data_IF_030685290427
#
_entry.id   IF_030685290427
#
_cell.length_a   1.000
_cell.length_b   1.000
_cell.length_c   1.000
_cell.angle_alpha   90.00
_cell.angle_beta   90.00
_cell.angle_gamma   90.00
#
_symmetry.space_group_name_H-M   'P 1'
#
loop_
_entity.id
_entity.type
_entity.pdbx_description
1 polymer ?
#
# COMPACT_ATOMS: atom_id res chain seq x y z
N UNK A 1 -19.20 12.10 28.39
CA UNK A 1 -19.38 11.28 27.26
C UNK A 1 -19.58 11.79 25.93
N UNK A 2 -19.84 12.79 25.72
CA UNK A 2 -20.48 12.80 23.84
C UNK A 2 -19.13 13.64 23.53
N UNK A 3 -18.88 14.60 24.27
CA UNK A 3 -16.82 15.19 24.15
C UNK A 3 -16.07 14.17 23.98
N UNK A 4 -15.84 13.09 24.56
CA UNK A 4 -15.02 12.11 25.05
C UNK A 4 -15.43 11.40 23.22
N UNK A 5 -16.01 11.68 23.11
CA UNK A 5 -16.96 9.69 21.89
C UNK A 5 -16.13 11.19 20.57
N UNK A 6 -16.23 12.20 20.69
CA UNK A 6 -15.48 12.72 19.50
C UNK A 6 -14.18 13.15 19.43
N UNK A 7 -13.75 13.29 20.79
CA UNK A 7 -12.21 13.33 20.68
C UNK A 7 -11.75 11.83 20.05
N UNK A 8 -12.06 10.83 20.06
CA UNK A 8 -11.88 9.76 20.30
C UNK A 8 -11.50 9.29 18.59
N UNK A 9 -13.06 10.03 17.94
CA UNK A 9 -13.27 9.66 16.30
C UNK A 9 -12.58 11.14 15.54
N UNK A 10 -12.50 12.02 16.14
CA UNK A 10 -11.32 13.08 15.33
C UNK A 10 -9.99 12.12 15.66
N UNK A 11 -9.16 11.54 16.74
CA UNK A 11 -8.13 11.23 16.57
C UNK A 11 -7.92 9.81 15.68
N UNK A 12 -8.99 8.99 15.35
CA UNK A 12 -9.40 7.76 14.89
C UNK A 12 -9.24 8.36 13.53
N UNK A 13 -10.18 8.92 13.07
CA UNK A 13 -10.01 9.44 11.61
C UNK A 13 -8.71 9.99 11.18
N UNK A 14 -8.40 10.95 12.30
CA UNK A 14 -6.66 11.52 11.73
C UNK A 14 -5.86 10.88 11.54
N UNK A 15 -5.53 9.52 12.48
CA UNK A 15 -4.56 8.44 12.26
C UNK A 15 -4.87 7.57 10.61
N UNK A 16 -6.15 7.18 10.73
CA UNK A 16 -6.21 6.61 9.12
C UNK A 16 -6.43 7.20 8.19
N UNK A 17 -6.46 8.61 8.68
CA UNK A 17 -6.61 9.25 7.00
C UNK A 17 -5.72 10.36 7.03
N UNK A 18 -5.24 10.93 8.00
CA UNK A 18 -4.49 12.19 7.98
C UNK A 18 -5.46 13.22 8.19
N UNK A 19 -6.25 13.48 7.16
CA UNK A 19 -7.27 14.88 7.63
C UNK A 19 -8.51 14.20 8.00
N UNK A 20 -8.72 13.21 8.15
CA UNK A 20 -10.55 13.04 8.30
C UNK A 20 -11.03 13.60 10.12
N UNK A 21 -9.73 13.75 11.02
CA UNK A 21 -10.55 14.39 11.94
C UNK A 21 -10.45 15.85 12.26
N UNK A 22 -10.08 16.34 11.20
CA UNK A 22 -10.34 17.64 10.82
C UNK A 22 -11.79 18.22 9.70
N UNK A 23 -11.55 17.36 8.94
CA UNK A 23 -12.86 17.43 8.15
C UNK A 23 -14.17 17.40 9.32
N UNK A 24 -13.97 15.92 9.74
CA UNK A 24 -15.22 15.88 10.78
C UNK A 24 -15.35 16.62 11.68
N UNK A 25 -14.27 17.66 12.61
CA UNK A 25 -14.06 18.89 13.69
C UNK A 25 -15.13 20.04 12.95
N UNK A 26 -15.05 20.07 11.06
CA UNK A 26 -15.70 21.31 10.49
C UNK A 26 -16.80 20.80 10.63
N UNK A 27 -17.27 19.61 10.13
CA UNK A 27 -18.57 19.34 9.79
C UNK A 27 -19.71 19.38 11.58
N UNK A 28 -18.71 19.12 12.67
CA UNK A 28 -19.47 19.20 13.83
C UNK A 28 -19.94 21.26 13.93
N UNK A 29 -19.15 22.12 13.27
CA UNK A 29 -18.93 23.81 13.51
C UNK A 29 -20.28 23.83 12.66
N UNK A 30 -20.49 23.29 11.21
CA UNK A 30 -21.87 23.50 10.40
C UNK A 30 -23.07 23.12 10.87
N UNK A 31 -23.08 22.62 12.35
CA UNK A 31 -24.78 21.88 12.30
C UNK A 31 -24.84 22.44 13.60
N UNK A 32 -25.83 23.27 13.81
CA UNK A 32 -26.32 23.66 15.12
C UNK A 32 -26.66 22.61 15.84
N UNK A 33 -26.67 22.95 17.11
CA UNK A 33 -26.72 22.28 18.55
C UNK A 33 -28.59 21.83 18.17
N UNK A 34 -29.18 22.55 17.93
CA UNK A 34 -30.79 22.22 17.92
C UNK A 34 -31.37 21.49 16.64
N UNK A 35 -30.45 21.62 15.87
CA UNK A 35 -30.59 20.72 14.29
C UNK A 35 -31.43 19.44 14.72
N UNK A 36 -32.72 19.23 14.32
CA UNK A 36 -33.36 18.03 13.90
C UNK A 36 -32.66 17.18 12.99
N UNK A 37 -32.64 15.82 13.09
CA UNK A 37 -32.13 14.89 12.76
C UNK A 37 -30.83 15.04 12.73
N UNK A 38 -29.99 15.67 13.80
CA UNK A 38 -28.87 15.98 13.63
C UNK A 38 -27.31 15.24 13.70
N UNK A 39 -27.76 13.84 13.56
CA UNK A 39 -26.72 12.79 13.25
C UNK A 39 -26.99 12.38 12.25
N UNK A 40 -28.19 12.18 11.25
CA UNK A 40 -27.40 12.14 10.07
C UNK A 40 -27.17 13.22 8.78
N UNK A 41 -27.70 14.62 9.78
CA UNK A 41 -26.99 16.17 9.09
C UNK A 41 -25.70 15.71 9.12
N UNK A 42 -24.95 15.32 9.83
CA UNK A 42 -23.51 15.16 10.58
C UNK A 42 -22.93 14.63 9.65
N UNK A 43 -23.85 13.40 9.95
CA UNK A 43 -22.68 12.33 8.86
C UNK A 43 -22.98 12.24 7.19
N UNK A 44 -24.36 13.34 6.42
CA UNK A 44 -24.34 13.25 5.38
C UNK A 44 -23.36 14.77 4.95
N UNK A 45 -22.69 15.83 5.52
CA UNK A 45 -21.91 16.74 5.90
C UNK A 45 -20.17 16.30 5.47
N UNK A 46 -20.42 15.36 6.70
CA UNK A 46 -19.21 14.82 7.08
C UNK A 46 -18.54 13.99 5.69
N UNK A 47 -19.77 13.17 4.85
CA UNK A 47 -19.25 12.31 4.10
C UNK A 47 -18.88 13.17 2.77
N UNK A 48 -19.72 14.34 2.59
CA UNK A 48 -19.94 14.92 1.25
C UNK A 48 -17.86 16.02 1.40
N UNK A 49 -18.36 16.47 2.86
CA UNK A 49 -17.31 17.43 2.98
C UNK A 49 -15.47 15.95 2.61
N UNK A 50 -15.57 15.77 3.25
CA UNK A 50 -14.83 14.08 3.19
C UNK A 50 -14.10 13.96 1.74
N UNK A 51 -15.54 13.75 0.92
CA UNK A 51 -15.19 13.58 -0.85
C UNK A 51 -14.51 14.47 -1.28
N UNK A 52 -15.20 16.12 -0.75
CA UNK A 52 -14.57 16.57 -1.24
C UNK A 52 -13.14 16.98 -1.18
N UNK A 53 -12.82 17.05 -0.07
CA UNK A 53 -10.86 16.73 0.91
C UNK A 53 -10.47 16.10 -0.67
N UNK A 54 -10.80 14.43 -0.39
CA UNK A 54 -10.07 13.13 -0.53
C UNK A 54 -10.04 13.52 -1.87
N UNK A 55 -11.50 14.19 -2.79
CA UNK A 55 -10.94 13.72 -4.29
C UNK A 55 -10.45 15.41 -5.27
N UNK A 56 -10.92 16.06 -4.42
CA UNK A 56 -10.79 17.68 -5.01
C UNK A 56 -9.65 18.41 -4.67
N UNK A 57 -9.56 18.79 -3.33
CA UNK A 57 -8.88 19.56 -2.38
C UNK A 57 -7.20 19.06 -1.94
N UNK A 58 -7.66 18.04 -1.83
CA UNK A 58 -6.31 17.13 -0.99
C UNK A 58 -5.10 16.87 -2.34
N UNK A 59 -5.33 16.50 -3.31
CA UNK A 59 -4.69 16.11 -4.74
C UNK A 59 -3.85 17.93 -5.42
N UNK A 60 -4.65 18.25 -5.22
CA UNK A 60 -4.01 19.76 -5.56
C UNK A 60 -3.03 20.57 -4.68
N UNK A 61 -3.77 20.63 -3.26
CA UNK A 61 -2.95 20.91 -2.12
C UNK A 61 -1.58 20.44 -1.85
N UNK A 62 -1.76 19.27 -1.92
CA UNK A 62 -0.35 17.81 -1.11
C UNK A 62 1.01 18.01 -1.96
N UNK A 63 0.61 18.72 -3.58
CA UNK A 63 2.06 19.16 -4.09
C UNK A 63 3.03 20.18 -3.59
N UNK A 64 2.38 21.22 -2.56
CA UNK A 64 2.70 22.17 -2.05
C UNK A 64 3.58 21.71 -0.77
N UNK A 65 3.57 20.05 -0.26
CA UNK A 65 3.77 19.42 0.90
C UNK A 65 5.08 18.11 0.23
N UNK A 66 5.03 18.69 -1.16
CA UNK A 66 6.31 17.85 -1.93
C UNK A 66 6.22 16.41 -2.13
N UNK A 67 4.46 16.57 -1.92
CA UNK A 67 3.41 14.44 -2.50
C UNK A 67 2.42 15.44 -3.80
N UNK A 68 2.98 14.22 -4.09
CA UNK A 68 1.31 13.62 -5.48
C UNK A 68 0.61 12.97 -5.42
N UNK A 69 -0.43 12.80 -5.29
CA UNK A 69 -1.46 11.23 -5.83
C UNK A 69 -0.61 10.48 -6.40
N UNK A 70 -0.58 9.51 -6.42
CA UNK A 70 -0.36 8.35 -7.62
C UNK A 70 -1.34 8.85 -8.51
N UNK A 71 -0.53 8.58 -10.24
CA UNK A 71 -1.15 8.70 -11.09
C UNK A 71 -1.45 7.54 -11.77
N UNK A 72 -2.26 6.95 -11.92
CA UNK A 72 -3.00 5.63 -12.13
C UNK A 72 -3.06 5.81 -14.03
N UNK A 73 -2.61 5.12 -14.87
CA UNK A 73 -2.74 5.21 -16.11
C UNK A 73 -3.41 3.46 -16.63
N UNK A 74 -3.43 3.56 -18.17
CA UNK A 74 -3.48 2.19 -18.49
C UNK A 74 -2.96 1.42 -17.86
N UNK A 75 -1.81 0.78 -17.59
CA UNK A 75 -0.46 0.43 -17.14
C UNK A 75 -0.56 -0.10 -15.70
N UNK A 76 -0.96 0.98 -14.81
CA UNK A 76 -0.79 1.22 -13.18
C UNK A 76 -1.99 1.64 -12.76
N UNK A 77 -2.64 0.66 -11.67
CA UNK A 77 -3.60 1.50 -11.11
C UNK A 77 -3.14 0.51 -9.69
N UNK A 78 -4.36 1.03 -9.07
CA UNK A 78 -4.54 0.89 -7.08
C UNK A 78 -5.33 -0.53 -7.07
N UNK A 79 -4.62 -1.37 -6.15
CA UNK A 79 -5.31 -2.47 -5.77
C UNK A 79 -6.75 -2.17 -4.84
N UNK A 80 -6.97 -1.38 -4.58
CA UNK A 80 -8.07 -1.01 -3.67
C UNK A 80 -8.49 0.27 -3.62
N UNK A 81 -9.51 0.87 -3.40
CA UNK A 81 -9.99 2.32 -3.45
C UNK A 81 -9.74 2.54 -1.97
N UNK A 82 -9.69 1.44 -1.23
CA UNK A 82 -9.46 2.28 0.18
C UNK A 82 -8.27 2.56 0.88
N UNK A 83 -7.11 2.75 -0.34
CA UNK A 83 -6.19 3.19 -0.16
C UNK A 83 -6.22 5.02 -0.80
N UNK A 84 -7.14 5.00 -1.46
CA UNK A 84 -7.35 6.07 -2.19
C UNK A 84 -8.10 6.88 -0.94
N UNK A 85 -9.57 6.60 -0.53
CA UNK A 85 -10.46 6.84 0.43
C UNK A 85 -9.82 7.39 1.66
N UNK A 86 -8.11 6.22 2.14
CA UNK A 86 -7.90 6.39 3.39
C UNK A 86 -6.93 7.72 3.17
N UNK A 87 -6.71 8.10 1.31
CA UNK A 87 -5.71 9.22 1.14
C UNK A 87 -4.25 8.55 1.71
N UNK A 88 -4.12 7.56 1.54
CA UNK A 88 -2.71 6.60 1.91
C UNK A 88 -1.99 6.35 0.18
N UNK A 89 -2.51 7.36 -1.09
CA UNK A 89 -1.76 6.73 -1.75
C UNK A 89 -0.91 8.15 -2.85
N UNK A 90 -0.37 8.90 -1.76
CA UNK A 90 0.66 9.76 -2.23
C UNK A 90 2.16 9.30 -2.40
N UNK A 91 2.59 10.27 -3.14
CA UNK A 91 4.45 9.61 -3.18
C UNK A 91 4.82 11.01 -3.60
N UNK A 92 6.46 11.01 -3.20
CA UNK A 92 7.08 12.01 -4.41
C UNK A 92 7.29 12.14 -5.48
N UNK A 93 7.02 13.15 -6.34
CA UNK A 93 6.85 13.16 -7.76
C UNK A 93 8.20 12.24 -8.35
N UNK A 94 9.20 11.91 -8.26
CA UNK A 94 10.01 11.22 -8.57
C UNK A 94 9.55 9.81 -8.76
N UNK A 95 8.66 9.04 -7.51
CA UNK A 95 8.42 7.76 -7.29
C UNK A 95 7.16 7.40 -8.56
N UNK A 96 6.16 8.59 -8.55
CA UNK A 96 5.34 8.76 -9.57
C UNK A 96 5.88 8.14 -11.07
N UNK A 97 7.24 9.25 -11.47
CA UNK A 97 7.81 9.20 -12.81
C UNK A 97 8.57 7.82 -12.41
N UNK A 98 9.12 7.15 -11.68
CA UNK A 98 9.89 5.49 -11.27
C UNK A 98 8.67 4.54 -11.42
N UNK A 99 7.34 5.00 -10.83
CA UNK A 99 6.46 3.74 -10.97
C UNK A 99 5.57 3.82 -12.80
N UNK A 100 5.61 4.98 -13.30
CA UNK A 100 4.78 4.88 -14.78
C UNK A 100 6.01 4.73 -15.30
N UNK A 101 7.48 4.78 -15.69
CA UNK A 101 8.80 3.66 -16.53
C UNK A 101 7.98 2.25 -15.77
N UNK A 102 8.63 1.73 -14.56
CA UNK A 102 8.33 0.25 -14.36
C UNK A 102 6.79 -0.24 -15.13
N UNK A 103 5.44 0.31 -15.06
CA UNK A 103 4.48 -0.01 -15.71
C UNK A 103 4.58 0.14 -16.89
N UNK A 104 4.99 0.55 -17.38
CA UNK A 104 5.58 0.78 -18.99
C UNK A 104 5.97 -0.17 -19.61
N UNK A 105 7.18 -0.53 -19.03
CA UNK A 105 8.59 -1.29 -19.61
C UNK A 105 7.49 -2.73 -19.13
N UNK A 106 6.43 -2.75 -17.93
CA UNK A 106 6.27 -4.10 -17.74
C UNK A 106 5.23 -4.46 -18.71
N UNK A 107 4.35 -3.74 -19.30
CA UNK A 107 3.31 -3.50 -20.17
C UNK A 107 4.43 -4.50 -21.41
N UNK A 108 4.91 -3.82 -22.14
CA UNK A 108 6.37 -3.95 -23.30
C UNK A 108 6.38 -5.71 -22.82
N UNK A 109 6.86 -6.12 -22.01
CA UNK A 109 7.55 -7.28 -21.71
C UNK A 109 6.46 -8.45 -21.45
N UNK A 110 5.26 -7.97 -21.03
CA UNK A 110 3.63 -8.68 -20.68
C UNK A 110 2.40 -7.79 -21.31
N UNK A 111 2.21 -7.87 -22.17
CA UNK A 111 0.92 -7.15 -22.73
C UNK A 111 -0.37 -7.80 -22.29
N UNK A 112 -1.22 -6.61 -21.59
CA UNK A 112 -2.04 -6.61 -20.74
C UNK A 112 -2.04 -6.41 -19.49
N UNK A 113 -0.85 -6.99 -18.84
CA UNK A 113 -0.39 -6.73 -17.56
C UNK A 113 0.18 -5.21 -17.04
N UNK A 114 -0.83 -4.60 -15.93
CA UNK A 114 -0.70 -4.25 -15.31
C UNK A 114 0.46 -3.67 -13.98
N UNK A 115 0.85 -2.62 -13.52
CA UNK A 115 1.88 -2.68 -12.68
C UNK A 115 0.50 -2.16 -11.29
N UNK A 116 0.53 -3.31 -9.92
CA UNK A 116 -0.40 -2.85 -9.29
C UNK A 116 0.02 -2.61 -8.29
N UNK A 117 -0.60 -1.28 -7.30
CA UNK A 117 0.32 -0.82 -6.33
C UNK A 117 -1.01 -0.59 -4.92
N UNK A 118 -0.14 -0.99 -4.18
CA UNK A 118 -0.79 -1.21 -2.83
C UNK A 118 -0.60 0.19 -1.45
N UNK A 119 -0.18 0.35 -0.92
CA UNK A 119 -0.25 1.43 0.23
C UNK A 119 0.98 2.18 -0.15
N UNK A 120 1.24 3.33 -0.17
CA UNK A 120 2.11 4.44 -0.19
C UNK A 120 2.09 5.23 1.15
N UNK A 121 2.16 6.69 0.99
CA UNK A 121 2.28 7.51 1.89
C UNK A 121 1.00 8.53 2.15
N UNK A 122 0.35 8.83 3.11
CA UNK A 122 -0.36 10.61 3.64
C UNK A 122 0.17 11.66 2.57
N UNK A 123 -0.68 12.61 2.25
CA UNK A 123 -0.23 13.82 1.34
C UNK A 123 0.43 15.05 2.04
N UNK A 124 0.72 14.88 3.30
CA UNK A 124 1.25 16.17 3.67
C UNK A 124 2.13 15.88 5.07
N UNK A 125 2.40 15.53 5.93
CA UNK A 125 3.25 15.40 6.96
C UNK A 125 4.67 14.61 6.66
N UNK A 126 5.80 14.46 7.01
CA UNK A 126 6.94 13.55 6.89
C UNK A 126 6.63 13.10 8.65
N UNK A 127 6.73 11.67 8.54
CA UNK A 127 7.22 10.99 9.60
C UNK A 127 5.49 11.28 10.74
N UNK A 128 4.63 11.04 10.20
CA UNK A 128 3.04 11.44 10.37
C UNK A 128 2.92 9.42 10.79
N UNK A 129 2.38 9.02 11.70
CA UNK A 129 2.23 7.48 12.00
C UNK A 129 1.06 6.93 10.86
N UNK A 130 1.87 5.77 10.19
CA UNK A 130 1.27 5.05 9.34
C UNK A 130 1.12 3.85 9.62
N UNK A 131 0.08 3.24 10.03
CA UNK A 131 0.13 1.96 10.88
C UNK A 131 -0.91 1.34 9.40
N UNK A 132 0.20 -0.09 9.39
CA UNK A 132 0.80 -0.44 10.15
C UNK A 132 2.49 -0.42 9.58
N UNK A 133 2.34 0.45 8.28
CA UNK A 133 3.60 0.80 7.58
C UNK A 133 4.71 1.79 7.98
N UNK A 134 5.06 1.79 9.18
CA UNK A 134 5.55 2.75 9.81
C UNK A 134 7.07 3.26 8.96
N UNK A 135 7.07 2.69 8.04
CA UNK A 135 8.72 3.05 6.76
C UNK A 135 8.38 4.10 6.54
N UNK A 136 6.95 3.85 5.77
CA UNK A 136 6.45 4.66 4.28
C UNK A 136 5.75 6.06 5.34
N UNK A 137 6.98 6.82 5.56
CA UNK A 137 6.55 8.53 6.32
C UNK A 137 6.96 9.52 5.60
N UNK A 138 8.15 9.10 4.71
CA UNK A 138 8.77 10.09 3.44
C UNK A 138 7.74 10.46 2.19
N UNK A 139 7.03 9.97 1.63
CA UNK A 139 6.64 9.49 0.22
C UNK A 139 7.73 9.00 -0.47
N UNK A 140 8.63 8.31 -0.10
CA UNK A 140 9.86 7.78 -0.73
C UNK A 140 9.67 6.31 -1.03
N UNK A 141 8.25 5.61 -0.32
CA UNK A 141 7.93 4.12 -0.20
C UNK A 141 6.64 3.82 -0.64
N UNK A 142 6.80 2.54 -1.57
CA UNK A 142 5.66 2.23 -1.86
C UNK A 142 5.58 0.49 -1.57
N UNK A 143 4.60 -0.15 -2.05
CA UNK A 143 4.25 -1.64 -1.84
C UNK A 143 3.37 -1.55 -3.44
N UNK A 144 4.32 -2.82 -3.92
CA UNK A 144 3.28 -3.15 -5.01
C UNK A 144 3.23 -4.79 -4.97
N UNK A 145 2.53 -5.18 -5.84
CA UNK A 145 1.84 -6.37 -5.50
C UNK A 145 2.52 -8.07 -6.66
N UNK A 146 2.79 -9.09 -6.75
CA UNK A 146 3.37 -9.92 -6.93
C UNK A 146 2.88 -10.18 -7.91
N UNK A 147 3.21 -10.84 -9.31
CA UNK A 147 2.64 -11.09 -10.50
C UNK A 147 2.27 -12.72 -10.62
N UNK A 148 0.78 -12.90 -11.01
CA UNK A 148 0.42 -14.40 -10.47
C UNK A 148 -0.04 -14.83 -12.20
N UNK A 149 -0.36 -16.40 -12.19
CA UNK A 149 -0.91 -16.89 -13.68
C UNK A 149 -2.19 -17.53 -12.67
N UNK A 150 -2.26 -17.95 -14.21
CA UNK A 150 -4.39 -18.50 -14.17
C UNK A 150 -3.74 -19.70 -14.18
N UNK A 151 -4.31 -20.33 -14.44
CA UNK A 151 -4.22 -22.08 -14.27
C UNK A 151 -3.77 -22.61 -16.10
N UNK A 152 -4.27 -21.89 -16.99
CA UNK A 152 -3.54 -21.57 -18.19
C UNK A 152 -2.09 -21.09 -18.11
N UNK A 153 -1.42 -20.95 -17.28
CA UNK A 153 0.01 -20.31 -17.43
C UNK A 153 0.40 -19.39 -18.07
N UNK A 154 -1.27 -18.46 -17.62
CA UNK A 154 -1.16 -16.98 -18.61
C UNK A 154 -0.82 -15.97 -17.09
N UNK A 155 -0.27 -15.06 -17.23
CA UNK A 155 0.10 -13.94 -16.49
C UNK A 155 -1.25 -13.02 -16.23
N UNK A 156 -1.49 -12.85 -14.91
CA UNK A 156 -3.12 -12.11 -14.55
C UNK A 156 -2.76 -10.93 -13.85
N UNK A 157 -4.02 -9.99 -13.79
CA UNK A 157 -4.02 -9.10 -12.73
C UNK A 157 -4.70 -9.53 -12.04
N UNK A 158 -5.33 -10.29 -11.98
CA UNK A 158 -5.77 -10.67 -10.05
C UNK A 158 -4.98 -11.10 -9.11
N UNK A 159 -5.26 -11.21 -8.09
CA UNK A 159 -4.33 -10.98 -6.31
C UNK A 159 -5.19 -11.62 -5.73
N UNK A 160 -4.39 -12.56 -4.82
CA UNK A 160 -5.14 -13.40 -3.58
C UNK A 160 -5.71 -12.89 -2.48
N UNK A 161 -5.45 -11.47 -2.06
CA UNK A 161 -6.25 -11.30 -1.39
C UNK A 161 -7.00 -9.60 -1.58
N UNK A 162 -8.31 -9.22 -1.28
CA UNK A 162 -8.65 -8.11 -0.82
C UNK A 162 -8.14 -6.96 -0.46
N UNK A 163 -7.10 -6.88 0.60
CA UNK A 163 -6.49 -6.20 0.89
C UNK A 163 -5.12 -5.56 0.16
N UNK A 164 -4.91 -6.77 -0.32
CA UNK A 164 -3.42 -6.73 -1.13
C UNK A 164 -2.49 -7.39 -0.25
N UNK A 165 -2.76 -7.48 0.89
CA UNK A 165 -1.66 -8.57 2.07
C UNK A 165 -1.65 -9.61 2.93
N UNK A 166 -1.18 -10.55 3.68
CA UNK A 166 -1.25 -11.34 4.02
C UNK A 166 -1.76 -12.67 3.24
N UNK A 167 -1.78 -12.72 2.28
CA UNK A 167 -1.33 -14.27 1.58
C UNK A 167 -0.39 -14.74 1.51
N UNK A 168 0.07 -15.12 2.33
CA UNK A 168 1.91 -15.08 2.10
C UNK A 168 2.47 -16.27 0.73
N UNK A 169 3.35 -16.74 -0.23
CA UNK A 169 4.17 -17.47 -0.67
C UNK A 169 5.49 -17.76 0.04
N UNK A 170 5.01 -18.90 0.79
CA UNK A 170 5.49 -19.69 2.21
C UNK A 170 6.83 -19.98 1.26
N UNK A 171 7.95 -20.33 2.43
CA UNK A 171 9.17 -21.09 1.37
C UNK A 171 8.34 -22.61 1.47
N UNK A 172 9.07 -22.99 -0.06
CA UNK A 172 8.86 -24.46 -0.23
C UNK A 172 9.78 -25.15 0.75
N UNK A 173 9.18 -26.67 0.39
CA UNK A 173 10.38 -27.72 1.12
C UNK A 173 11.84 -27.72 0.66
N UNK A 174 12.72 -27.42 1.89
CA UNK A 174 14.23 -27.47 1.87
C UNK A 174 14.45 -25.68 1.37
N UNK A 175 14.01 -24.85 1.51
CA UNK A 175 13.69 -23.80 1.43
C UNK A 175 14.40 -23.00 3.15
N UNK A 176 15.01 -22.08 2.86
CA UNK A 176 15.15 -21.27 4.57
C UNK A 176 13.79 -20.45 4.98
N UNK A 177 12.97 -21.12 6.19
CA UNK A 177 12.27 -20.24 6.25
C UNK A 177 12.55 -19.53 6.99
N UNK A 178 12.47 -18.08 6.85
CA UNK A 178 13.14 -16.84 7.32
C UNK A 178 11.25 -16.80 8.87
N UNK A 179 10.45 -17.31 8.20
CA UNK A 179 9.48 -16.87 9.66
C UNK A 179 9.77 -17.44 10.81
N UNK A 180 9.93 -18.63 10.35
CA UNK A 180 9.96 -19.60 11.63
C UNK A 180 11.22 -18.84 12.67
N UNK A 181 12.27 -18.76 11.92
CA UNK A 181 13.39 -17.99 12.68
C UNK A 181 12.88 -16.97 12.87
N UNK A 182 12.03 -16.19 12.34
CA UNK A 182 11.70 -14.79 13.07
C UNK A 182 11.23 -14.88 14.14
N UNK A 183 10.10 -15.67 14.28
CA UNK A 183 8.88 -16.17 15.25
C UNK A 183 9.90 -16.76 16.68
N UNK A 184 10.49 -17.67 16.48
CA UNK A 184 11.55 -18.67 17.34
C UNK A 184 12.29 -17.58 17.98
N UNK A 185 12.71 -16.05 17.15
CA UNK A 185 13.40 -15.08 18.10
C UNK A 185 12.17 -13.94 18.90
N UNK A 186 11.01 -14.49 18.69
CA UNK A 186 10.15 -13.84 19.85
C UNK A 186 9.26 -12.52 18.99
N UNK A 187 9.47 -12.61 17.58
CA UNK A 187 9.03 -11.47 16.85
C UNK A 187 7.66 -11.93 16.22
N UNK A 188 6.76 -11.71 17.09
CA UNK A 188 4.69 -12.26 17.12
C UNK A 188 4.70 -11.42 15.79
N UNK A 189 5.11 -10.59 15.96
CA UNK A 189 4.17 -9.66 14.79
C UNK A 189 4.69 -9.54 13.48
N UNK A 190 5.93 -10.75 13.17
CA UNK A 190 6.38 -10.72 11.85
C UNK A 190 5.38 -11.34 10.81
N UNK A 191 4.39 -12.07 11.18
CA UNK A 191 3.28 -12.75 10.36
C UNK A 191 2.14 -12.03 10.59
N UNK A 192 2.06 -10.88 11.27
CA UNK A 192 0.48 -10.21 11.71
C UNK A 192 -0.23 -9.56 10.27
N UNK A 193 0.41 -9.23 9.71
CA UNK A 193 -0.38 -9.11 7.96
C UNK A 193 -1.64 -10.38 7.59
N UNK A 194 -1.43 -11.36 8.04
CA UNK A 194 -2.47 -12.73 7.81
C UNK A 194 -3.88 -12.10 8.00
N UNK A 195 -4.15 -11.03 9.44
CA UNK A 195 -5.18 -10.85 9.72
C UNK A 195 -5.68 -9.46 9.22
N UNK A 196 -4.93 -8.62 8.27
CA UNK A 196 -5.06 -7.74 7.40
C UNK A 196 -5.78 -8.10 6.13
N UNK A 197 -5.80 -9.28 5.64
CA UNK A 197 -6.01 -9.73 4.20
C UNK A 197 -7.35 -9.52 3.95
N UNK A 198 -8.75 -9.27 4.60
CA UNK A 198 -10.05 -8.50 4.30
C UNK A 198 -10.56 -9.91 3.39
N UNK A 199 -10.03 -10.97 3.30
CA UNK A 199 -10.82 -11.89 2.58
C UNK A 199 -9.41 -13.22 1.59
N UNK A 200 -10.02 -13.73 1.59
CA UNK A 200 -8.68 -14.51 0.40
C UNK A 200 -9.78 -14.83 -0.74
N UNK A 201 -9.11 -14.33 -2.05
CA UNK A 201 -10.09 -14.15 -3.46
C UNK A 201 -9.21 -15.04 -4.30
N UNK A 202 -9.63 -15.56 -5.66
CA UNK A 202 -8.84 -16.38 -6.78
C UNK A 202 -7.89 -16.75 -6.54
N UNK A 203 -8.55 -18.14 -5.68
CA UNK A 203 -7.62 -19.18 -4.90
C UNK A 203 -6.80 -20.07 -6.31
N UNK A 204 -7.93 -19.89 -7.86
CA UNK A 204 -7.19 -20.68 -8.97
C UNK A 204 -6.31 -19.75 -9.40
N UNK A 205 -5.50 -19.12 -9.23
CA UNK A 205 -4.25 -18.22 -9.41
C UNK A 205 -2.80 -18.72 -8.83
N UNK A 206 -1.66 -19.24 -9.28
CA UNK A 206 -0.76 -19.15 -8.34
C UNK A 206 0.33 -18.29 -8.62
N UNK A 207 1.70 -18.13 -7.82
CA UNK A 207 2.47 -17.18 -7.82
C UNK A 207 3.52 -17.53 -9.08
N UNK A 208 3.35 -16.28 -9.97
CA UNK A 208 4.90 -16.28 -10.76
C UNK A 208 5.92 -15.90 -10.70
N UNK A 209 6.94 -17.40 -10.85
CA UNK A 209 8.06 -16.73 -10.59
C UNK A 209 8.62 -16.07 -11.59
N UNK A 210 8.24 -16.67 -12.94
CA UNK A 210 8.90 -15.94 -13.91
C UNK A 210 8.66 -14.32 -14.31
N UNK A 211 7.00 -14.64 -13.76
CA UNK A 211 6.74 -12.67 -14.44
C UNK A 211 6.72 -11.79 -12.89
N UNK A 212 7.03 -12.42 -11.50
CA UNK A 212 7.52 -12.01 -10.50
C UNK A 212 9.26 -11.37 -10.38
N UNK A 213 9.96 -12.22 -11.10
CA UNK A 213 11.29 -12.18 -11.20
C UNK A 213 11.49 -10.72 -12.57
N UNK A 214 10.80 -11.25 -13.74
CA UNK A 214 10.70 -9.86 -14.36
C UNK A 214 10.63 -8.71 -13.54
N UNK A 215 9.09 -8.43 -13.06
CA UNK A 215 8.98 -7.23 -12.46
C UNK A 215 9.75 -6.53 -11.16
N UNK A 216 10.78 -7.51 -10.90
CA UNK A 216 11.90 -7.42 -9.58
C UNK A 216 13.04 -6.64 -10.46
N UNK A 217 13.54 -6.91 -11.65
CA UNK A 217 14.45 -7.06 -12.53
C UNK A 217 14.43 -5.68 -13.51
N UNK A 218 12.73 -5.44 -13.91
CA UNK A 218 12.89 -3.84 -13.94
C UNK A 218 12.95 -2.70 -13.24
N UNK A 219 12.21 -2.69 -12.05
CA UNK A 219 12.21 -1.96 -10.74
C UNK A 219 13.66 -2.23 -10.36
N UNK A 220 15.01 -2.99 -10.41
CA UNK A 220 16.36 -3.21 -9.99
C UNK A 220 17.01 -2.04 -11.17
N UNK A 221 16.70 -2.52 -12.53
CA UNK A 221 17.01 -1.21 -13.46
C UNK A 221 16.91 0.45 -13.31
N UNK A 222 15.92 0.28 -12.70
CA UNK A 222 15.73 1.81 -12.67
C UNK A 222 16.52 2.65 -11.27
N UNK A 223 17.13 3.76 -11.38
CA UNK A 223 18.38 4.42 -10.90
C UNK A 223 18.15 5.16 -9.92
N UNK A 224 16.66 5.71 -9.79
CA UNK A 224 15.82 6.23 -8.39
C UNK A 224 15.91 5.21 -7.62
N UNK A 225 15.66 3.87 -8.04
CA UNK A 225 15.38 3.03 -6.82
C UNK A 225 16.79 2.70 -5.63
N UNK A 226 16.70 2.90 -4.40
CA UNK A 226 17.77 2.52 -3.29
C UNK A 226 17.39 1.22 -2.73
N UNK A 227 16.44 0.89 -2.61
CA UNK A 227 16.26 -0.43 -1.89
C UNK A 227 15.13 -1.10 -2.39
N UNK A 228 14.85 -2.37 -2.56
CA UNK A 228 14.00 -3.28 -2.33
C UNK A 228 13.92 -4.27 -1.72
N UNK A 229 12.49 -4.48 -0.64
CA UNK A 229 12.82 -5.64 0.29
C UNK A 229 11.58 -6.63 -0.49
N UNK A 230 11.97 -8.06 0.01
CA UNK A 230 11.44 -9.20 -0.66
C UNK A 230 12.21 -10.52 0.35
N UNK A 231 11.42 -11.16 1.08
CA UNK A 231 11.79 -12.35 1.72
C UNK A 231 12.79 -13.13 1.00
N UNK A 232 14.17 -13.62 2.04
CA UNK A 232 14.84 -14.40 1.80
C UNK A 232 15.43 -15.62 0.91
N UNK A 233 13.91 -16.66 0.94
CA UNK A 233 13.76 -17.42 0.32
C UNK A 233 13.17 -17.06 -0.87
N UNK A 234 12.33 -16.31 -1.20
CA UNK A 234 12.01 -15.88 -2.37
C UNK A 234 13.06 -14.88 -3.42
N UNK A 235 14.00 -14.49 -2.79
CA UNK A 235 15.44 -13.88 -3.09
C UNK A 235 15.87 -15.23 -4.12
N UNK A 236 16.08 -16.26 -3.50
CA UNK A 236 16.90 -17.49 -3.56
C UNK A 236 16.28 -18.17 -4.68
N UNK A 237 14.59 -18.28 -4.36
CA UNK A 237 13.60 -18.94 -5.31
C UNK A 237 13.84 -18.55 -6.78
N UNK A 238 13.31 -17.25 -6.79
CA UNK A 238 13.39 -16.23 -8.11
C UNK A 238 14.94 -15.83 -8.52
N UNK A 239 16.07 -16.42 -7.74
CA UNK A 239 17.33 -16.32 -8.77
C UNK A 239 17.92 -14.91 -8.18
N UNK A 240 17.66 -13.99 -7.49
CA UNK A 240 18.06 -12.59 -7.37
C UNK A 240 19.15 -12.29 -6.77
N UNK A 241 19.48 -11.48 -7.86
CA UNK A 241 21.39 -10.98 -7.40
C UNK A 241 21.54 -9.56 -7.48
N UNK A 242 21.34 -8.91 -6.57
CA UNK A 242 21.47 -7.29 -6.90
C UNK A 242 21.50 -6.48 -5.78
N UNK A 243 22.61 -5.98 -5.26
CA UNK A 243 23.13 -4.68 -4.48
C UNK A 243 21.59 -3.94 -3.54
N UNK A 244 20.50 -3.94 -4.31
CA UNK A 244 19.48 -3.33 -4.23
C UNK A 244 18.39 -3.94 -3.21
N UNK A 245 18.67 -5.02 -3.07
CA UNK A 245 17.67 -6.13 -2.75
C UNK A 245 18.54 -6.48 -1.19
N UNK A 246 17.08 -6.44 -0.32
CA UNK A 246 17.97 -6.44 0.81
C UNK A 246 16.46 -7.45 1.81
N UNK A 247 16.72 -7.20 2.86
CA UNK A 247 16.03 -8.16 3.90
C UNK A 247 15.59 -7.19 5.17
N UNK A 248 14.68 -7.04 5.17
CA UNK A 248 13.76 -5.79 6.32
C UNK A 248 14.75 -6.35 7.59
N UNK A 249 14.74 -7.63 8.50
CA UNK A 249 15.09 -8.00 9.22
C UNK A 249 13.95 -8.24 10.09
N UNK A 250 13.87 -9.04 11.17
CA UNK A 250 12.37 -9.68 11.74
C UNK A 250 11.55 -8.69 12.65
N UNK A 251 12.18 -7.52 12.95
CA UNK A 251 11.40 -6.29 13.56
C UNK A 251 10.22 -6.18 12.72
N UNK A 252 10.40 -5.87 11.08
CA UNK A 252 8.98 -5.41 10.63
C UNK A 252 8.33 -6.65 9.90
N UNK A 253 7.51 -6.42 9.47
CA UNK A 253 6.78 -7.27 9.17
C UNK A 253 7.00 -8.06 7.56
N UNK A 254 6.52 -9.88 7.45
CA UNK A 254 7.19 -9.97 6.13
C UNK A 254 6.85 -9.55 4.82
N UNK A 255 7.65 -9.66 4.11
CA UNK A 255 7.22 -9.14 2.51
C UNK A 255 7.31 -10.60 2.02
N UNK A 256 6.48 -11.23 1.65
CA UNK A 256 6.19 -12.80 0.74
C UNK A 256 5.16 -12.68 0.41
N UNK A 257 3.99 -11.38 0.47
CA UNK A 257 2.70 -11.29 0.02
C UNK A 257 3.34 -10.23 -1.25
N UNK A 258 4.05 -9.32 -0.99
CA UNK A 258 4.22 -7.78 -1.32
C UNK A 258 5.51 -7.77 -2.00
N UNK A 259 5.71 -6.85 -2.89
CA UNK A 259 7.21 -6.37 -3.30
C UNK A 259 7.17 -4.89 -2.59
N UNK A 260 8.15 -4.72 -1.32
CA UNK A 260 8.41 -2.67 -1.11
C UNK A 260 9.70 -2.57 -1.46
N UNK A 261 9.28 -1.43 -2.41
CA UNK A 261 10.06 0.09 -2.98
C UNK A 261 10.63 1.04 -2.29
N UNK A 262 11.69 1.47 -2.47
CA UNK A 262 12.11 2.59 -1.98
C UNK A 262 13.26 3.55 -2.62
N UNK A 263 13.11 4.93 -3.00
CA UNK A 263 13.80 5.95 -3.65
C UNK A 263 15.09 5.67 -2.93
N UNK A 264 16.02 6.59 -3.72
CA UNK A 264 17.25 6.94 -2.94
C UNK A 264 17.77 7.65 -1.97
#
# INVERSE_FOLDING_TARGET
>A
MKKLLHSILIILLTVITQIGGIIYLISILLIKPTAHKKRLKLLGIFIALYLIATFLIVPNVAPLFGREKIKETKFLQAHSLCYQLANRNYVRPELNQTLAQIARQLEKQHHGIKLVHLDANFPFLDKFPLLPHLSHNDGKKIDVTFLYENPDGQLTNKKTSVSGYGVYERPKPGEYNQTDVCKNQGYWQYDFPKYLTLGTINDDIQFSENGTRNLVNLILEENTIGKLFIEPHLKTRLRLNHPKIRFHGCRAVRHDDHIHLQLK
#
